data_IF_141843409198
#
_entry.id   IF_141843409198
#
_cell.length_a   1.000
_cell.length_b   1.000
_cell.length_c   1.000
_cell.angle_alpha   90.00
_cell.angle_beta   90.00
_cell.angle_gamma   90.00
#
_symmetry.space_group_name_H-M   'P 1'
#
loop_
_entity.id
_entity.type
_entity.pdbx_description
1 polymer ?
#
# COMPACT_ATOMS: atom_id res chain seq x y z
N UNK A 1 -22.67 2.15 19.43
CA UNK A 1 -21.36 1.46 19.63
C UNK A 1 -20.39 2.68 19.21
N UNK A 2 -19.76 3.57 20.37
CA UNK A 2 -18.56 3.85 20.38
C UNK A 2 -17.59 3.39 19.67
N UNK A 3 -17.16 3.70 18.55
CA UNK A 3 -16.17 3.05 17.56
C UNK A 3 -15.04 3.96 17.88
N UNK A 4 -14.15 2.62 18.30
CA UNK A 4 -12.89 2.78 19.35
C UNK A 4 -11.56 3.63 18.20
N UNK A 5 -11.28 4.64 18.75
CA UNK A 5 -10.55 5.01 17.61
C UNK A 5 -8.59 4.76 18.34
N UNK A 6 -7.37 4.61 17.49
CA UNK A 6 -6.60 3.77 17.61
C UNK A 6 -5.95 4.67 18.70
N UNK A 7 -4.93 4.17 19.43
CA UNK A 7 -4.29 5.39 20.91
C UNK A 7 -3.42 6.09 19.85
N UNK A 8 -3.55 7.57 20.85
CA UNK A 8 -3.02 8.69 20.10
C UNK A 8 -3.63 9.49 19.20
N UNK A 9 -4.63 8.95 18.33
CA UNK A 9 -5.90 9.33 17.29
C UNK A 9 -6.51 10.27 17.93
N UNK A 10 -6.88 11.74 16.42
CA UNK A 10 -7.60 12.16 16.53
C UNK A 10 -8.53 11.96 15.17
N UNK A 11 -9.81 12.54 15.75
CA UNK A 11 -11.09 12.37 14.34
C UNK A 11 -10.47 14.14 13.90
N UNK A 12 -10.57 13.61 12.85
CA UNK A 12 -10.56 15.34 11.66
C UNK A 12 -11.30 14.75 10.62
N UNK A 13 -11.71 16.52 10.60
CA UNK A 13 -12.79 17.38 9.36
C UNK A 13 -12.48 16.40 7.83
N UNK A 14 -11.17 17.10 7.63
CA UNK A 14 -10.77 17.11 6.35
C UNK A 14 -9.67 16.19 6.20
N UNK A 15 -9.24 15.78 4.84
CA UNK A 15 -7.93 15.18 4.90
C UNK A 15 -6.63 16.20 4.55
N UNK A 16 -6.01 15.29 5.13
CA UNK A 16 -4.57 16.13 5.39
C UNK A 16 -3.26 15.33 3.82
N UNK A 17 -3.23 16.08 2.39
CA UNK A 17 -2.66 15.25 1.58
C UNK A 17 -1.39 15.23 2.17
N UNK A 18 -0.79 14.05 1.83
CA UNK A 18 0.96 14.01 1.54
C UNK A 18 1.58 13.17 0.77
N UNK A 19 2.62 14.09 -0.01
CA UNK A 19 3.17 13.10 -1.72
C UNK A 19 4.67 14.12 -1.44
N UNK A 20 5.43 12.75 -0.65
CA UNK A 20 6.36 13.38 -0.35
C UNK A 20 7.80 13.04 -1.38
N UNK A 21 7.42 12.27 -2.68
CA UNK A 21 8.15 12.36 -3.39
C UNK A 21 7.49 12.98 -4.86
N UNK A 22 6.65 14.06 -4.44
CA UNK A 22 5.71 14.82 -5.21
C UNK A 22 4.43 13.62 -5.84
N UNK A 23 3.85 14.54 -7.11
CA UNK A 23 2.59 13.95 -7.25
C UNK A 23 2.98 13.31 -8.82
N UNK A 24 3.04 12.09 -9.16
CA UNK A 24 3.56 11.76 -10.94
C UNK A 24 1.76 11.81 -11.93
N UNK A 25 2.10 12.18 -13.17
CA UNK A 25 1.54 11.92 -14.00
C UNK A 25 1.37 10.49 -14.33
N UNK A 26 0.33 10.14 -14.20
CA UNK A 26 -0.32 8.89 -14.85
C UNK A 26 -1.30 8.67 -16.10
N UNK A 27 -0.79 8.61 -17.04
CA UNK A 27 -1.48 8.10 -18.16
C UNK A 27 -1.98 6.57 -17.64
N UNK A 28 -3.43 6.70 -17.88
CA UNK A 28 -4.11 5.65 -17.45
C UNK A 28 -4.51 4.61 -18.60
N UNK A 29 -4.42 4.67 -19.53
CA UNK A 29 -4.76 4.04 -20.77
C UNK A 29 -3.17 2.84 -20.48
N UNK A 30 -2.36 3.51 -20.16
CA UNK A 30 -0.72 2.50 -20.19
C UNK A 30 -0.80 1.66 -18.52
N UNK A 31 -1.24 2.46 -18.24
CA UNK A 31 -1.54 2.22 -16.74
C UNK A 31 -0.98 0.68 -16.31
N UNK A 32 -0.59 -0.43 -15.93
CA UNK A 32 -0.37 -1.22 -15.42
C UNK A 32 -0.17 -2.17 -13.81
N UNK A 33 -0.53 -2.34 -13.23
CA UNK A 33 -0.44 -2.66 -11.74
C UNK A 33 0.30 -4.41 -11.72
N UNK A 34 1.14 -5.03 -11.24
CA UNK A 34 2.27 -5.66 -11.53
C UNK A 34 2.38 -6.48 -9.97
N UNK A 35 2.23 -7.77 -10.19
CA UNK A 35 2.77 -9.29 -9.09
C UNK A 35 3.62 -9.60 -9.05
N UNK A 36 4.48 -9.52 -8.97
CA UNK A 36 6.17 -9.59 -9.09
C UNK A 36 6.90 -10.01 -7.87
N UNK A 37 8.16 -10.91 -8.03
CA UNK A 37 9.06 -11.66 -6.98
C UNK A 37 8.87 -12.99 -7.08
N UNK A 38 8.78 -12.96 -5.57
CA UNK A 38 8.29 -14.57 -4.97
C UNK A 38 6.47 -15.05 -5.30
N UNK A 39 6.90 -15.45 -6.96
CA UNK A 39 5.84 -15.44 -7.44
C UNK A 39 5.97 -16.53 -8.51
N UNK A 40 4.96 -18.00 -8.36
CA UNK A 40 5.13 -18.54 -9.69
C UNK A 40 5.11 -18.36 -11.26
N UNK A 41 3.32 -17.34 -11.26
CA UNK A 41 2.89 -16.46 -12.00
C UNK A 41 2.86 -15.23 -11.82
N UNK A 42 3.95 -14.48 -12.66
CA UNK A 42 3.44 -13.13 -12.49
C UNK A 42 2.72 -12.92 -13.45
N UNK A 43 2.21 -11.55 -12.73
CA UNK A 43 0.78 -10.96 -13.78
C UNK A 43 0.98 -9.92 -13.06
N UNK A 44 -0.17 -8.86 -14.53
CA UNK A 44 -0.25 -7.60 -14.55
C UNK A 44 -1.72 -7.26 -14.85
N UNK A 45 -2.10 -6.61 -14.39
CA UNK A 45 -3.41 -6.04 -14.55
C UNK A 45 -3.64 -4.41 -15.65
N UNK A 46 -4.54 -4.37 -16.05
CA UNK A 46 -4.45 -2.79 -16.33
C UNK A 46 -5.55 -2.58 -15.70
N UNK A 47 -5.99 -0.64 -16.16
CA UNK A 47 -7.10 0.06 -15.09
C UNK A 47 -8.46 -0.60 -15.14
N UNK A 48 -8.79 -1.18 -16.60
CA UNK A 48 -9.47 -1.86 -16.62
C UNK A 48 -10.12 -3.02 -15.53
N UNK A 49 -9.53 -3.91 -15.99
CA UNK A 49 -9.38 -5.18 -15.50
C UNK A 49 -9.59 -5.20 -14.02
N UNK A 50 -8.70 -4.55 -13.41
CA UNK A 50 -8.61 -3.85 -11.81
C UNK A 50 -10.12 -3.57 -11.55
N UNK A 51 -10.57 -2.49 -12.48
CA UNK A 51 -12.16 -2.30 -12.16
C UNK A 51 -13.13 -3.69 -12.28
N UNK A 52 -12.90 -4.23 -13.32
CA UNK A 52 -14.28 -5.32 -13.53
C UNK A 52 -13.47 -6.52 -12.29
N UNK A 53 -12.44 -6.61 -11.67
CA UNK A 53 -12.15 -7.57 -10.61
C UNK A 53 -12.41 -6.91 -9.19
N UNK A 54 -13.28 -5.92 -9.29
CA UNK A 54 -13.42 -4.62 -7.97
C UNK A 54 -14.87 -5.40 -7.12
N UNK A 55 -14.07 -6.51 -6.60
CA UNK A 55 -15.00 -7.10 -5.57
C UNK A 55 -15.34 -7.01 -4.32
N UNK A 56 -14.99 -6.38 -3.73
CA UNK A 56 -14.79 -5.75 -2.09
C UNK A 56 -15.34 -3.98 -1.88
N UNK A 57 -16.56 -3.98 -1.33
CA UNK A 57 -16.72 -2.54 -0.48
C UNK A 57 -16.84 -2.35 0.81
N UNK A 58 -16.15 -1.62 1.23
CA UNK A 58 -17.00 -1.45 2.26
C UNK A 58 -16.53 -0.30 3.53
N UNK A 59 -16.83 0.33 4.55
CA UNK A 59 -16.65 1.73 5.22
C UNK A 59 -15.83 1.32 6.39
N UNK A 60 -14.69 1.97 6.55
CA UNK A 60 -13.65 1.67 7.30
C UNK A 60 -12.53 2.96 7.84
N UNK A 61 -12.05 3.20 8.52
CA UNK A 61 -11.10 4.39 9.12
C UNK A 61 -10.34 4.59 8.14
N UNK A 62 -9.94 5.98 8.12
CA UNK A 62 -8.45 5.89 7.72
C UNK A 62 -7.23 6.54 8.89
N UNK A 63 -6.31 6.30 9.23
CA UNK A 63 -5.43 6.37 10.24
C UNK A 63 -4.17 6.74 10.09
N UNK A 64 -3.70 8.23 10.26
CA UNK A 64 -2.64 8.65 9.46
C UNK A 64 -1.36 8.53 10.91
N UNK A 65 -0.08 8.44 10.46
CA UNK A 65 0.94 8.21 11.15
C UNK A 65 1.16 9.69 12.49
N UNK A 66 0.41 11.03 11.20
CA UNK A 66 0.77 12.18 12.42
C UNK A 66 -0.53 12.73 13.16
N UNK A 67 -1.13 11.37 13.77
CA UNK A 67 -2.52 11.60 14.90
C UNK A 67 -3.44 11.64 13.90
N UNK A 68 -3.77 12.38 13.24
CA UNK A 68 -5.29 12.38 12.32
C UNK A 68 -5.47 11.60 11.59
N UNK A 69 -7.11 11.33 12.37
CA UNK A 69 -8.00 9.88 11.29
C UNK A 69 -9.15 10.70 10.48
N UNK A 70 -9.87 10.16 9.53
CA UNK A 70 -11.25 10.06 9.02
C UNK A 70 -11.82 8.44 9.58
N UNK A 71 -13.31 8.87 9.62
CA UNK A 71 -13.92 7.86 10.33
C UNK A 71 -14.67 7.05 9.76
N UNK A 72 -15.27 7.53 8.67
CA UNK A 72 -16.17 6.85 7.71
C UNK A 72 -15.38 7.02 6.00
N UNK A 73 -14.88 6.06 5.69
CA UNK A 73 -14.32 6.03 3.86
C UNK A 73 -14.85 5.18 3.64
N UNK A 74 -15.38 5.44 2.35
CA UNK A 74 -16.14 4.18 1.95
C UNK A 74 -15.05 4.00 0.79
N UNK A 75 -14.40 2.20 0.49
CA UNK A 75 -13.23 1.77 -0.17
C UNK A 75 -14.03 1.06 -1.03
N UNK A 76 -13.76 0.97 -2.46
CA UNK A 76 -14.04 -0.29 -3.31
C UNK A 76 -12.75 -0.31 -3.90
N UNK A 77 -12.23 -1.70 -4.34
CA UNK A 77 -11.02 -2.30 -4.77
C UNK A 77 -11.31 -3.77 -4.59
N UNK A 78 -10.18 -4.09 -5.26
CA UNK A 78 -9.60 -5.95 -5.75
C UNK A 78 -8.90 -6.17 -4.13
N UNK A 79 -9.80 -7.59 -3.66
CA UNK A 79 -8.75 -8.19 -2.67
C UNK A 79 -7.11 -8.56 -3.08
N UNK A 80 -6.34 -8.05 -1.99
CA UNK A 80 -4.89 -8.29 -2.18
C UNK A 80 -4.77 -9.31 -2.03
N UNK A 81 -5.22 -10.47 -1.28
CA UNK A 81 -5.51 -12.22 -1.12
C UNK A 81 -5.96 -12.48 -2.47
N UNK A 82 -6.67 -11.97 -3.60
CA UNK A 82 -7.01 -12.25 -4.72
C UNK A 82 -6.14 -12.16 -5.66
N UNK A 83 -5.31 -10.91 -5.49
CA UNK A 83 -4.29 -10.99 -6.32
C UNK A 83 -2.84 -11.64 -6.34
N UNK A 84 -2.70 -12.15 -5.08
CA UNK A 84 -1.17 -12.39 -4.77
C UNK A 84 -1.97 -14.29 -4.92
N UNK A 85 -2.93 -14.62 -4.59
CA UNK A 85 -3.40 -16.25 -5.38
C UNK A 85 -3.18 -16.32 -6.35
N UNK A 86 -4.08 -15.26 -7.30
CA UNK A 86 -3.65 -15.56 -8.76
C UNK A 86 -1.88 -15.31 -9.36
N UNK A 87 -1.61 -15.39 -8.36
CA UNK A 87 0.14 -14.91 -8.69
C UNK A 87 0.87 -16.28 -8.58
N UNK A 88 -0.10 -16.85 -7.60
CA UNK A 88 1.19 -18.52 -6.86
C UNK A 88 1.86 -17.68 -6.67
N UNK A 89 1.60 -17.71 -5.11
CA UNK A 89 2.58 -16.68 -4.50
C UNK A 89 4.17 -17.97 -3.37
N UNK A 90 4.76 -17.93 -3.53
CA UNK A 90 6.19 -19.27 -3.31
C UNK A 90 6.10 -19.18 -1.62
N UNK A 91 6.09 -19.85 -0.96
CA UNK A 91 6.25 -20.44 0.45
C UNK A 91 7.25 -19.32 1.46
N UNK A 92 8.12 -19.42 0.60
CA UNK A 92 9.57 -18.06 0.69
C UNK A 92 8.98 -16.93 1.08
N UNK A 93 8.08 -15.94 0.20
CA UNK A 93 7.61 -15.09 0.37
C UNK A 93 7.29 -14.95 1.99
N UNK A 94 7.20 -13.69 2.36
CA UNK A 94 7.45 -13.12 3.59
C UNK A 94 7.00 -11.96 4.11
N UNK A 95 7.05 -11.16 2.49
CA UNK A 95 7.11 -9.38 2.94
C UNK A 95 6.33 -9.13 1.35
N UNK A 96 5.47 -7.98 1.18
CA UNK A 96 4.90 -7.05 0.50
C UNK A 96 5.43 -6.02 0.13
N UNK A 97 6.84 -5.35 -0.84
CA UNK A 97 6.88 -4.36 -1.29
C UNK A 97 5.89 -3.51 -2.47
N UNK A 98 5.04 -2.63 -1.80
CA UNK A 98 4.55 -1.92 -2.24
C UNK A 98 5.50 -0.20 -3.15
N UNK A 99 5.61 -0.36 -4.59
CA UNK A 99 6.07 0.28 -5.46
C UNK A 99 5.44 1.47 -5.85
N UNK A 100 5.71 2.32 -6.21
CA UNK A 100 4.88 3.24 -6.59
C UNK A 100 5.28 4.74 -8.10
N UNK A 101 4.75 4.75 -8.59
CA UNK A 101 5.34 5.64 -9.86
C UNK A 101 6.29 6.98 -9.30
N UNK A 102 6.19 6.95 -8.34
CA UNK A 102 6.81 8.58 -7.98
C UNK A 102 7.99 8.08 -7.01
N UNK A 103 8.11 6.90 -7.48
CA UNK A 103 9.60 5.91 -6.72
C UNK A 103 9.38 5.89 -5.59
N UNK A 104 8.45 5.77 -4.23
CA UNK A 104 7.51 5.62 -3.22
C UNK A 104 7.83 4.23 -3.17
N UNK A 105 8.23 3.57 -2.11
CA UNK A 105 7.92 2.06 -2.32
C UNK A 105 7.82 1.83 0.09
N UNK A 106 6.71 1.08 -0.10
CA UNK A 106 6.29 0.69 1.38
C UNK A 106 6.39 -0.74 1.27
N UNK A 107 7.12 -1.11 2.36
CA UNK A 107 7.04 -2.98 2.73
C UNK A 107 5.31 -2.92 3.87
N UNK A 108 5.41 -4.05 3.26
CA UNK A 108 3.79 -4.81 4.74
C UNK A 108 4.32 -6.59 5.01
N UNK A 109 4.16 -6.83 6.18
CA UNK A 109 4.08 -8.03 6.39
C UNK A 109 3.66 -8.77 5.51
N UNK A 110 3.25 -9.94 4.41
CA UNK A 110 2.75 -10.32 3.66
C UNK A 110 0.92 -11.30 4.50
N UNK A 111 1.48 -11.50 5.55
CA UNK A 111 -0.05 -12.01 6.40
C UNK A 111 -1.03 -10.82 6.43
N UNK A 112 -0.34 -9.59 6.92
CA UNK A 112 -1.31 -8.28 6.88
C UNK A 112 -1.77 -7.71 5.51
N UNK A 113 -1.22 -8.37 4.57
CA UNK A 113 -1.51 -7.85 3.04
C UNK A 113 -2.57 -9.22 2.38
N UNK A 114 -2.64 -10.15 3.66
CA UNK A 114 -3.40 -11.43 3.16
C UNK A 114 -4.76 -11.13 4.40
N UNK A 115 -4.82 -10.05 4.52
CA UNK A 115 -6.13 -9.79 5.64
C UNK A 115 -7.40 -9.82 5.17
N UNK A 116 -8.37 -10.07 5.44
CA UNK A 116 -9.75 -10.15 4.70
C UNK A 116 -10.04 -8.17 4.03
N UNK A 117 -9.72 -7.83 4.75
CA UNK A 117 -9.33 -5.94 4.67
C UNK A 117 -8.85 -5.71 3.82
N UNK A 118 -7.81 -6.24 3.51
CA UNK A 118 -6.44 -5.45 2.45
C UNK A 118 -7.16 -5.58 1.00
N UNK A 119 -7.01 -4.27 0.55
CA UNK A 119 -7.19 -4.29 -0.91
C UNK A 119 -6.16 -3.49 -2.18
N UNK A 120 -6.40 -3.93 -2.98
CA UNK A 120 -6.31 -2.83 -4.28
C UNK A 120 -7.26 -1.70 -4.31
N UNK A 121 -7.29 -0.24 -3.65
CA UNK A 121 -8.46 0.47 -3.61
C UNK A 121 -8.30 1.14 -5.13
N UNK A 122 -9.33 1.55 -5.61
CA UNK A 122 -9.68 1.89 -6.50
C UNK A 122 -10.94 3.33 -6.63
N UNK A 123 -11.49 3.30 -6.08
CA UNK A 123 -12.80 4.33 -5.59
C UNK A 123 -12.50 4.70 -4.30
N UNK A 124 -13.01 6.02 -3.79
CA UNK A 124 -13.12 6.25 -2.30
C UNK A 124 -14.49 7.05 -2.79
N UNK A 125 -15.09 7.06 -1.50
CA UNK A 125 -16.75 7.60 -1.47
C UNK A 125 -17.33 7.25 -2.92
N UNK A 126 -17.47 6.19 -3.18
CA UNK A 126 -18.04 6.05 -4.76
C UNK A 126 -17.86 6.37 -6.10
N UNK A 127 -16.50 7.03 -6.22
CA UNK A 127 -16.21 7.87 -7.17
C UNK A 127 -14.61 7.10 -7.12
N UNK A 128 -14.50 7.25 -8.27
CA UNK A 128 -12.51 6.97 -8.80
C UNK A 128 -11.44 7.24 -7.81
N UNK A 129 -10.94 6.93 -7.07
CA UNK A 129 -9.74 7.91 -6.40
C UNK A 129 -9.45 9.26 -7.20
N UNK A 130 -9.39 10.43 -6.57
CA UNK A 130 -8.74 11.61 -6.86
C UNK A 130 -6.85 11.17 -7.02
N UNK A 131 -6.55 12.33 -8.04
CA UNK A 131 -5.07 11.93 -7.86
C UNK A 131 -4.59 12.13 -6.80
N UNK A 132 -4.47 12.76 -6.07
CA UNK A 132 -3.96 13.48 -4.84
C UNK A 132 -4.21 11.96 -3.92
N UNK A 133 -5.20 11.42 -4.08
CA UNK A 133 -5.73 9.68 -3.30
C UNK A 133 -5.16 9.14 -3.93
N UNK A 134 -4.29 9.05 -4.64
CA UNK A 134 -3.69 7.70 -5.42
C UNK A 134 -3.95 6.77 -6.62
N UNK A 135 -5.11 8.06 -7.11
CA UNK A 135 -5.56 7.57 -8.77
C UNK A 135 -3.80 6.91 -9.70
N UNK A 136 -4.52 5.86 -9.90
CA UNK A 136 -5.60 5.14 -10.24
C UNK A 136 -5.80 4.22 -9.23
N UNK A 137 -4.51 3.61 -8.40
CA UNK A 137 -4.82 2.60 -7.44
C UNK A 137 -3.73 2.73 -5.97
N UNK A 138 -4.15 2.21 -4.83
CA UNK A 138 -3.45 2.12 -3.75
C UNK A 138 -3.62 1.10 -2.82
N UNK A 139 -2.62 0.61 -2.17
CA UNK A 139 -2.67 -0.45 -1.18
C UNK A 139 -3.74 0.41 0.28
N UNK A 140 -4.65 -0.52 0.42
CA UNK A 140 -5.54 -0.19 1.92
C UNK A 140 -5.44 -1.37 2.92
N UNK A 141 -5.20 -1.15 3.45
CA UNK A 141 -4.80 -2.10 4.86
C UNK A 141 -5.36 -1.42 6.35
N UNK A 142 -6.85 -1.71 6.79
CA UNK A 142 -7.00 -0.61 8.17
C UNK A 142 -6.56 -0.57 9.44
N UNK A 143 -6.25 -1.26 9.73
CA UNK A 143 -5.33 -1.27 10.68
C UNK A 143 -3.69 -1.05 10.64
N UNK A 144 -3.69 -0.57 9.40
CA UNK A 144 -2.07 -0.17 9.42
C UNK A 144 -2.37 1.30 9.28
N UNK A 145 -1.12 2.16 9.59
CA UNK A 145 -0.72 4.01 9.54
C UNK A 145 -0.97 4.19 7.91
N UNK A 146 -1.24 5.17 7.71
CA UNK A 146 -1.94 5.71 6.42
C UNK A 146 -0.20 5.84 5.58
N UNK A 147 1.02 5.75 6.44
CA UNK A 147 2.33 5.47 4.98
C UNK A 147 2.70 4.62 4.70
N UNK A 148 1.77 3.23 5.22
CA UNK A 148 1.71 1.87 4.62
C UNK A 148 0.79 1.89 3.45
N UNK A 149 -0.21 3.16 3.11
CA UNK A 149 -1.19 3.27 2.20
C UNK A 149 -1.12 3.79 1.11
N UNK A 150 0.25 3.35 0.40
CA UNK A 150 0.95 3.65 -0.65
C UNK A 150 0.37 4.11 -2.00
N UNK A 151 0.63 5.50 -2.28
CA UNK A 151 -0.40 5.98 -3.54
C UNK A 151 0.22 6.06 -5.00
N UNK A 152 -0.36 6.08 -6.02
CA UNK A 152 0.09 5.53 -7.31
C UNK A 152 0.95 4.25 -7.38
N UNK A 153 0.13 2.97 -6.97
CA UNK A 153 0.82 1.67 -6.88
C UNK A 153 1.46 1.05 -8.43
N UNK A 154 2.01 0.72 -8.78
CA UNK A 154 2.19 -0.14 -10.08
C UNK A 154 3.08 -1.13 -9.48
N UNK A 155 3.16 -1.52 -8.51
CA UNK A 155 4.17 -2.79 -8.35
C UNK A 155 3.81 -3.32 -6.92
N UNK A 156 3.23 -4.42 -6.60
CA UNK A 156 3.40 -5.47 -5.32
C UNK A 156 4.48 -6.98 -5.65
N UNK A 157 5.43 -6.23 -5.16
CA UNK A 157 6.68 -7.47 -5.18
C UNK A 157 7.02 -7.98 -4.01
N UNK A 158 6.61 -9.68 -3.90
CA UNK A 158 6.89 -10.54 -3.32
C UNK A 158 8.48 -10.22 -2.69
N UNK A 159 8.60 -10.74 -1.73
CA UNK A 159 10.28 -10.85 -1.10
C UNK A 159 10.27 -11.77 0.35
N UNK A 160 11.52 -12.11 0.04
CA UNK A 160 11.44 -12.86 0.84
C UNK A 160 12.33 -12.51 2.50
N UNK A 161 12.24 -11.62 3.05
CA UNK A 161 13.23 -10.65 3.60
C UNK A 161 12.54 -9.26 3.81
N UNK A 162 12.54 -9.00 4.71
CA UNK A 162 12.43 -7.22 5.02
C UNK A 162 13.21 -6.60 4.25
N UNK A 163 12.72 -5.63 3.71
CA UNK A 163 13.40 -4.75 3.42
C UNK A 163 12.94 -3.02 3.55
N UNK A 164 13.88 -2.25 4.31
CA UNK A 164 12.98 -0.76 4.20
C UNK A 164 12.59 -0.06 2.99
N UNK A 165 11.62 0.51 3.13
CA UNK A 165 10.88 1.66 2.15
C UNK A 165 11.51 2.88 2.49
N UNK A 166 10.40 3.38 1.92
CA UNK A 166 10.53 5.44 1.95
C UNK A 166 10.53 5.47 3.61
N UNK A 167 9.48 5.67 4.35
CA UNK A 167 9.40 6.09 5.47
C UNK A 167 10.53 5.25 6.77
N UNK A 168 10.77 3.90 5.96
CA UNK A 168 11.37 3.41 6.88
C UNK A 168 13.19 3.22 7.14
N UNK A 169 13.47 4.07 6.38
CA UNK A 169 14.96 4.66 6.25
C UNK A 169 14.55 6.04 6.92
N UNK A 170 13.59 6.21 7.16
CA UNK A 170 13.65 7.30 8.22
C UNK A 170 13.54 7.37 9.77
N UNK A 171 13.45 5.67 9.69
CA UNK A 171 13.21 5.62 11.00
C UNK A 171 11.74 4.66 11.20
N UNK A 172 10.76 5.18 10.26
CA UNK A 172 9.42 4.63 10.82
C UNK A 172 9.04 3.05 10.45
N UNK A 173 7.93 2.34 11.37
CA UNK A 173 8.37 0.98 12.12
C UNK A 173 7.89 -0.12 10.31
N UNK A 174 8.21 -1.31 11.12
CA UNK A 174 8.28 -2.12 9.62
C UNK A 174 7.02 -2.78 9.38
N UNK A 175 6.18 -2.76 10.19
CA UNK A 175 5.01 -3.42 10.31
C UNK A 175 3.68 -2.11 10.26
N UNK A 176 3.90 -1.14 11.08
CA UNK A 176 2.70 -0.04 11.25
C UNK A 176 1.44 -0.22 11.87
N UNK A 177 1.08 -0.78 12.32
CA UNK A 177 -0.04 -1.62 12.98
C UNK A 177 0.02 -0.41 13.74
N UNK A 178 -1.58 0.46 13.94
CA UNK A 178 -2.66 1.47 14.45
C UNK A 178 -2.61 1.19 16.52
N UNK A 179 -2.76 0.08 16.44
CA UNK A 179 -3.30 -0.53 17.41
C UNK A 179 -2.39 -0.36 18.54
N UNK A 180 -0.94 -1.15 17.89
CA UNK A 180 0.07 -1.41 18.70
C UNK A 180 0.94 0.11 18.36
N UNK A 181 0.84 0.97 18.65
CA UNK A 181 0.93 2.42 18.40
C UNK A 181 2.68 2.23 17.32
N UNK A 182 2.62 1.32 16.68
CA UNK A 182 3.60 1.41 15.78
C UNK A 182 4.12 2.29 15.02
N UNK A 183 4.63 3.36 15.57
CA UNK A 183 5.05 4.71 14.68
C UNK A 183 6.39 4.16 14.25
N UNK A 184 7.35 4.48 15.49
CA UNK A 184 8.64 4.25 15.09
C UNK A 184 9.11 3.25 15.15
N UNK A 185 10.75 2.78 14.77
CA UNK A 185 11.62 1.68 14.97
C UNK A 185 11.53 2.09 16.59
N UNK A 186 12.15 0.33 17.23
CA UNK A 186 12.93 1.10 18.48
C UNK A 186 14.28 0.97 18.15
N UNK A 187 14.76 1.89 19.53
CA UNK A 187 16.51 1.97 20.31
C UNK A 187 17.35 0.69 19.31
N UNK A 188 17.66 1.15 18.60
CA UNK A 188 19.65 0.01 17.92
C UNK A 188 18.84 -0.27 16.92
N UNK A 189 18.03 -0.04 15.66
CA UNK A 189 17.71 -0.85 15.11
C UNK A 189 18.52 -0.75 13.85
N UNK A 190 18.23 -1.45 12.72
CA UNK A 190 19.79 -1.54 11.72
C UNK A 190 18.68 -1.28 10.04
N UNK A 191 18.88 -0.35 9.31
CA UNK A 191 18.76 -0.35 8.34
C UNK A 191 18.74 -1.52 7.34
N UNK A 192 17.87 -2.00 6.66
CA UNK A 192 17.65 -3.00 5.66
C UNK A 192 17.56 -2.36 4.14
N UNK A 193 18.72 -1.72 3.86
CA UNK A 193 18.85 -0.87 2.23
C UNK A 193 18.17 -1.97 1.42
N UNK A 194 17.36 -1.64 0.15
CA UNK A 194 17.20 -2.01 -0.83
C UNK A 194 18.09 -2.06 -1.72
N UNK A 195 19.05 -3.27 -2.52
CA UNK A 195 19.87 -3.16 -3.39
C UNK A 195 19.43 -2.37 -4.68
N UNK A 196 19.77 -1.20 -5.16
CA UNK A 196 19.58 -0.85 -6.50
C UNK A 196 19.20 -2.18 -7.21
N UNK A 197 18.09 -2.34 -7.61
CA UNK A 197 17.44 -2.55 -8.74
C UNK A 197 17.63 -2.58 -9.88
N UNK A 198 18.69 -3.23 -11.06
CA UNK A 198 19.49 -2.64 -11.84
C UNK A 198 18.77 -1.57 -12.87
N UNK A 199 18.82 -0.41 -13.26
CA UNK A 199 18.25 0.09 -14.11
C UNK A 199 18.44 -0.69 -15.83
N UNK A 200 17.68 -1.52 -16.28
CA UNK A 200 17.56 -1.78 -17.58
C UNK A 200 18.44 -0.53 -18.13
N UNK A 201 19.78 -0.87 -18.63
CA UNK A 201 20.63 -0.24 -19.50
C UNK A 201 20.24 -0.78 -21.03
N UNK A 202 18.84 0.52 -21.72
CA UNK A 202 18.66 -0.32 -23.12
C UNK A 202 19.62 -0.42 -23.54
N UNK A 203 19.71 -1.48 -24.44
CA UNK A 203 21.17 -0.97 -25.57
C UNK A 203 21.18 -0.61 -26.60
N UNK A 204 21.89 0.38 -27.43
CA UNK A 204 22.74 -0.21 -28.18
C UNK A 204 23.94 0.27 -27.92
#
# INVERSE_FOLDING_TARGET
MDEILPPGQVWARNWVIYSALGTPKIDVEGYRLRVTGLVEEPREYSYQELLEMADVEYVKPFHCVTKWSIREVRWTGVSMKRLLENSRVKKEGKWLMFVCADGYTAPVPLDDALSEDAIVALKMDGRPLEVDQGFPARPFIPHLYGWKSAKWLVEMEVIPTYVDGYWEMYGYHERGNVWGEERFKGMGFRHALRKAAGIIQRGT
#
